data_IF_597742920052
#
_entry.id   IF_597742920052
#
_cell.length_a   1.000
_cell.length_b   1.000
_cell.length_c   1.000
_cell.angle_alpha   90.00
_cell.angle_beta   90.00
_cell.angle_gamma   90.00
#
_symmetry.space_group_name_H-M   'P 1'
#
loop_
_entity.id
_entity.type
_entity.pdbx_description
1 polymer ?
#
# COMPACT_ATOMS: atom_id res chain seq x y z
N UNK A 1 73.72 32.48 -26.36
CA UNK A 1 72.70 32.34 -25.91
C UNK A 1 72.39 32.07 -24.40
N UNK A 2 71.86 32.87 -23.86
CA UNK A 2 72.01 33.22 -22.59
C UNK A 2 70.21 32.48 -21.92
N UNK A 3 69.38 32.02 -23.25
CA UNK A 3 68.01 31.81 -22.76
C UNK A 3 67.76 30.32 -22.68
N UNK A 4 68.59 29.40 -22.89
CA UNK A 4 68.94 28.00 -22.30
C UNK A 4 68.99 27.93 -20.46
N UNK A 5 69.46 28.04 -20.22
CA UNK A 5 69.80 28.33 -18.76
C UNK A 5 68.33 27.86 -18.36
N UNK A 6 67.37 28.54 -17.75
CA UNK A 6 65.89 28.49 -17.35
C UNK A 6 65.19 27.25 -17.46
N UNK A 7 65.48 26.71 -18.69
CA UNK A 7 64.84 25.04 -19.37
C UNK A 7 65.89 23.79 -18.48
N UNK A 8 67.42 24.03 -18.03
CA UNK A 8 67.99 23.48 -17.39
C UNK A 8 67.66 23.70 -15.99
N UNK A 9 67.98 24.58 -15.45
CA UNK A 9 67.85 24.99 -13.59
C UNK A 9 66.73 25.00 -13.13
N UNK A 10 65.42 24.99 -13.95
CA UNK A 10 64.30 25.52 -13.29
C UNK A 10 62.99 25.43 -14.19
N UNK A 11 63.26 23.89 -15.02
CA UNK A 11 62.09 23.53 -15.60
C UNK A 11 60.61 23.44 -15.31
N UNK A 12 60.14 23.58 -14.06
CA UNK A 12 59.18 23.38 -13.52
C UNK A 12 58.90 25.12 -13.07
N UNK A 13 59.41 25.88 -13.61
CA UNK A 13 58.96 27.36 -13.79
C UNK A 13 58.58 27.59 -14.31
N UNK A 14 58.73 26.63 -15.60
CA UNK A 14 58.54 26.96 -17.00
C UNK A 14 56.74 26.06 -17.38
N UNK A 15 56.62 25.63 -16.73
CA UNK A 15 55.51 24.47 -16.70
C UNK A 15 53.88 25.41 -16.48
N UNK A 16 52.58 25.29 -17.66
CA UNK A 16 52.01 26.42 -17.30
C UNK A 16 51.01 25.78 -16.28
N UNK A 17 50.99 26.19 -14.70
CA UNK A 17 50.42 25.92 -14.06
C UNK A 17 48.68 26.28 -14.38
N UNK A 18 48.00 25.57 -14.69
CA UNK A 18 46.31 25.79 -14.75
C UNK A 18 45.65 25.70 -13.49
N UNK A 19 45.23 26.86 -12.69
CA UNK A 19 44.50 27.11 -11.76
C UNK A 19 43.21 26.88 -11.40
N UNK A 20 42.18 26.53 -10.61
CA UNK A 20 41.07 26.50 -10.19
C UNK A 20 40.41 28.03 -9.91
N UNK A 21 39.25 28.47 -9.50
CA UNK A 21 38.60 29.28 -9.46
C UNK A 21 38.94 30.23 -8.20
N UNK A 22 39.78 28.85 -6.94
CA UNK A 22 40.13 29.65 -5.87
C UNK A 22 42.00 29.61 -5.94
N UNK A 23 42.11 30.14 -7.11
CA UNK A 23 43.92 30.24 -7.29
C UNK A 23 44.91 29.18 -6.43
N UNK A 24 44.24 28.32 -6.58
CA UNK A 24 44.78 26.54 -5.93
C UNK A 24 45.30 25.48 -7.30
N UNK A 25 46.84 25.40 -7.76
CA UNK A 25 46.93 24.84 -8.73
C UNK A 25 46.19 23.02 -9.07
N UNK A 26 45.75 22.91 -10.21
CA UNK A 26 45.32 21.48 -10.37
C UNK A 26 45.89 20.74 -10.46
N UNK A 27 46.14 19.59 -9.80
CA UNK A 27 46.77 18.97 -9.58
C UNK A 27 46.71 17.02 -10.63
N UNK A 28 47.83 17.02 -11.26
CA UNK A 28 47.37 15.80 -12.35
C UNK A 28 48.59 14.87 -11.69
N UNK A 29 47.99 13.77 -11.93
CA UNK A 29 48.57 11.99 -11.54
C UNK A 29 50.17 12.36 -12.22
N UNK A 30 50.40 11.01 -12.08
CA UNK A 30 51.90 10.98 -12.88
C UNK A 30 51.57 10.30 -14.04
N UNK A 31 50.69 10.16 -14.93
CA UNK A 31 50.83 10.55 -16.53
C UNK A 31 49.90 11.65 -16.86
N UNK A 32 49.67 12.74 -15.94
CA UNK A 32 48.98 14.05 -16.47
C UNK A 32 47.30 13.88 -16.54
N UNK A 33 46.82 12.89 -15.68
CA UNK A 33 45.58 13.04 -15.65
C UNK A 33 44.46 13.58 -14.50
N UNK A 34 43.55 14.57 -14.66
CA UNK A 34 43.04 15.45 -13.11
C UNK A 34 42.15 13.87 -13.13
N UNK A 35 42.13 13.65 -11.72
CA UNK A 35 41.26 12.78 -10.77
C UNK A 35 40.21 13.70 -10.33
N UNK A 36 38.91 13.91 -10.73
CA UNK A 36 37.89 14.21 -10.69
C UNK A 36 36.90 13.17 -9.63
N UNK A 37 36.41 13.80 -8.09
CA UNK A 37 35.72 12.36 -7.12
C UNK A 37 34.69 13.42 -7.22
N UNK A 38 33.19 12.92 -7.22
CA UNK A 38 32.08 13.54 -6.87
C UNK A 38 31.34 12.51 -5.81
N UNK A 39 31.35 13.43 -4.84
CA UNK A 39 29.77 12.74 -3.99
C UNK A 39 28.91 12.02 -4.55
N UNK A 40 28.49 12.77 -5.34
CA UNK A 40 27.02 12.73 -5.74
C UNK A 40 26.89 12.41 -7.26
N UNK A 41 26.29 11.81 -7.70
CA UNK A 41 25.33 12.09 -9.32
C UNK A 41 24.01 13.12 -9.00
N UNK A 42 24.31 13.87 -9.52
CA UNK A 42 22.95 14.74 -9.87
C UNK A 42 22.65 14.69 -11.45
N UNK A 43 21.68 14.00 -11.47
CA UNK A 43 21.28 13.84 -13.04
C UNK A 43 19.85 14.82 -12.85
N UNK A 44 20.15 16.05 -13.95
CA UNK A 44 18.95 17.25 -14.25
C UNK A 44 18.13 16.08 -15.23
N UNK A 45 17.03 16.12 -15.02
CA UNK A 45 16.23 15.41 -16.23
C UNK A 45 15.64 16.42 -17.20
N UNK A 46 16.02 16.20 -18.18
CA UNK A 46 15.72 16.73 -19.23
C UNK A 46 14.06 17.21 -19.41
N UNK A 47 13.92 18.61 -19.96
CA UNK A 47 12.33 19.36 -20.23
C UNK A 47 11.59 18.07 -20.92
N UNK A 48 11.85 17.03 -21.61
CA UNK A 48 10.92 15.90 -22.71
C UNK A 48 10.62 14.93 -21.77
N UNK A 49 11.12 14.67 -20.97
CA UNK A 49 11.06 13.26 -20.14
C UNK A 49 12.67 12.54 -20.08
N UNK A 50 12.61 11.38 -19.20
CA UNK A 50 13.57 11.01 -19.02
C UNK A 50 13.39 9.55 -19.29
N UNK A 51 13.77 8.84 -20.11
CA UNK A 51 13.72 7.33 -20.28
C UNK A 51 14.67 6.43 -19.83
N UNK A 52 14.62 5.66 -19.03
CA UNK A 52 15.92 4.53 -18.80
C UNK A 52 14.99 3.33 -18.87
N UNK A 53 16.14 2.53 -19.83
CA UNK A 53 15.82 1.38 -20.50
C UNK A 53 17.69 0.19 -19.80
N UNK A 54 17.02 -0.46 -19.17
CA UNK A 54 18.29 -1.02 -18.27
C UNK A 54 17.48 -2.12 -17.89
N UNK A 55 18.37 -3.63 -18.43
CA UNK A 55 18.09 -5.08 -17.95
C UNK A 55 19.32 -4.67 -16.48
N UNK A 56 18.32 -5.04 -15.33
CA UNK A 56 19.15 -4.81 -14.25
C UNK A 56 19.87 -3.77 -13.64
N UNK A 57 19.02 -2.94 -13.81
CA UNK A 57 19.13 -1.42 -12.46
C UNK A 57 18.92 -1.67 -11.32
N UNK A 58 20.58 -1.46 -10.73
CA UNK A 58 19.99 -1.73 -9.10
C UNK A 58 20.39 -0.51 -7.99
N UNK A 59 19.79 0.02 -7.38
CA UNK A 59 20.13 1.53 -7.02
C UNK A 59 20.07 1.54 -5.51
N UNK A 60 21.05 1.53 -5.29
CA UNK A 60 21.14 1.12 -3.58
C UNK A 60 21.99 2.64 -2.81
N UNK A 61 20.88 3.30 -1.92
CA UNK A 61 21.22 4.90 -1.20
C UNK A 61 20.21 4.29 0.45
N UNK A 62 20.95 5.64 0.98
CA UNK A 62 20.41 5.69 2.54
C UNK A 62 19.32 6.63 1.94
N UNK A 63 18.93 7.43 1.04
CA UNK A 63 17.82 8.46 0.52
C UNK A 63 18.07 8.91 -0.98
N UNK A 64 16.63 8.29 -1.85
CA UNK A 64 16.81 8.43 -3.24
C UNK A 64 15.71 9.34 -3.50
N UNK A 65 15.84 10.51 -4.02
CA UNK A 65 14.98 11.41 -4.25
C UNK A 65 15.27 11.65 -5.66
N UNK A 66 14.23 10.98 -6.62
CA UNK A 66 14.37 11.53 -7.85
C UNK A 66 13.02 12.72 -8.49
N UNK A 67 13.38 13.74 -8.33
CA UNK A 67 13.04 14.88 -9.16
C UNK A 67 12.45 14.33 -10.57
N UNK A 68 11.75 13.81 -11.12
CA UNK A 68 11.10 13.55 -12.21
C UNK A 68 10.95 14.90 -13.06
N UNK A 69 11.18 14.76 -14.12
CA UNK A 69 10.80 15.55 -15.45
C UNK A 69 9.62 15.94 -15.73
N UNK A 70 9.52 17.38 -15.93
CA UNK A 70 8.06 17.82 -15.64
C UNK A 70 7.11 16.72 -17.14
N UNK A 71 7.56 16.23 -18.12
CA UNK A 71 7.11 15.44 -19.24
C UNK A 71 6.85 13.89 -18.97
N UNK A 72 6.80 13.65 -17.67
CA UNK A 72 7.08 12.25 -17.25
C UNK A 72 8.48 11.65 -17.28
N UNK A 73 8.12 10.41 -16.05
CA UNK A 73 9.30 9.17 -16.20
C UNK A 73 9.03 7.91 -16.50
N UNK A 74 9.18 7.51 -17.56
CA UNK A 74 9.14 5.77 -18.43
C UNK A 74 10.41 4.91 -18.10
N UNK A 75 10.47 4.36 -17.17
CA UNK A 75 11.21 3.34 -16.79
C UNK A 75 10.83 1.60 -17.42
N UNK A 76 11.39 1.14 -18.45
CA UNK A 76 11.29 0.21 -19.07
C UNK A 76 12.22 -0.86 -18.38
N UNK A 77 12.63 -1.90 -17.50
CA UNK A 77 13.17 -2.59 -16.64
C UNK A 77 12.93 -3.99 -16.84
N UNK A 78 13.54 -5.24 -17.22
CA UNK A 78 13.37 -6.21 -16.30
C UNK A 78 14.42 -6.47 -15.41
N UNK A 79 13.57 -6.30 -14.19
CA UNK A 79 14.17 -6.34 -12.66
C UNK A 79 14.96 -5.00 -12.16
N UNK A 80 14.35 -3.81 -12.02
CA UNK A 80 14.26 -2.75 -11.17
C UNK A 80 14.58 -3.41 -9.92
N UNK A 81 15.57 -3.10 -8.93
CA UNK A 81 15.37 -3.44 -7.94
C UNK A 81 16.15 -2.37 -7.14
N UNK A 82 15.27 -1.61 -5.74
CA UNK A 82 15.53 0.18 -5.33
C UNK A 82 15.37 -0.60 -3.95
N UNK A 83 16.59 -0.67 -2.94
CA UNK A 83 17.16 -0.90 -1.47
C UNK A 83 17.08 0.57 -0.95
N UNK A 84 16.62 1.28 -0.38
CA UNK A 84 16.42 2.60 0.57
C UNK A 84 15.83 2.60 2.00
N UNK A 85 16.05 3.04 2.94
CA UNK A 85 15.67 3.71 3.76
C UNK A 85 14.27 4.60 4.01
N UNK A 86 14.38 5.19 2.60
CA UNK A 86 13.18 6.03 2.45
C UNK A 86 13.24 6.21 0.94
N UNK A 87 12.55 6.08 -0.31
CA UNK A 87 11.93 6.04 -1.28
C UNK A 87 10.66 7.52 -1.73
N UNK A 88 11.36 8.32 -1.94
CA UNK A 88 10.37 9.70 -2.16
C UNK A 88 10.41 9.57 -3.60
N UNK A 89 9.37 9.64 -4.72
CA UNK A 89 9.16 9.96 -5.86
C UNK A 89 7.92 10.64 -5.41
N UNK A 90 8.42 11.98 -6.11
CA UNK A 90 7.51 13.19 -6.41
C UNK A 90 7.10 12.71 -8.07
N UNK A 91 5.61 12.11 -7.49
CA UNK A 91 5.51 12.05 -9.53
C UNK A 91 5.51 13.25 -10.38
N UNK A 92 5.62 13.16 -11.90
CA UNK A 92 5.75 13.88 -12.61
C UNK A 92 4.36 14.45 -12.93
N UNK A 93 3.90 16.12 -13.63
CA UNK A 93 2.91 16.26 -13.62
C UNK A 93 2.75 15.96 -15.41
N UNK A 94 3.43 15.33 -15.73
CA UNK A 94 3.34 14.21 -17.24
C UNK A 94 2.75 12.58 -16.11
N UNK A 95 2.72 11.73 -15.37
CA UNK A 95 2.51 11.05 -14.95
C UNK A 95 3.74 10.02 -15.11
N UNK A 96 3.66 8.80 -14.07
CA UNK A 96 4.99 7.69 -14.13
C UNK A 96 4.28 6.27 -14.54
N UNK A 97 5.24 5.78 -15.58
CA UNK A 97 4.77 4.50 -16.31
C UNK A 97 5.81 3.64 -15.82
N UNK A 98 5.59 3.05 -14.90
CA UNK A 98 6.39 1.81 -14.79
C UNK A 98 5.92 0.50 -15.57
N UNK A 99 7.06 0.19 -16.42
CA UNK A 99 6.87 -1.56 -17.14
C UNK A 99 7.88 -2.19 -16.85
N UNK A 100 7.68 -3.23 -16.06
CA UNK A 100 9.23 -4.10 -15.04
C UNK A 100 8.15 -5.08 -15.08
N UNK A 101 8.64 -6.26 -15.47
CA UNK A 101 8.51 -7.88 -15.16
C UNK A 101 9.52 -7.20 -13.47
N UNK A 102 8.77 -7.42 -12.53
CA UNK A 102 9.45 -7.75 -11.21
C UNK A 102 10.09 -6.52 -10.34
N UNK A 103 9.07 -6.00 -10.30
CA UNK A 103 9.34 -4.46 -9.40
C UNK A 103 9.88 -5.20 -7.92
N UNK A 104 10.69 -4.76 -7.26
CA UNK A 104 11.25 -5.22 -5.98
C UNK A 104 11.52 -3.89 -5.52
N UNK A 105 10.73 -3.29 -4.65
CA UNK A 105 11.04 -2.32 -3.64
C UNK A 105 10.56 -2.62 -2.23
N UNK A 106 12.39 -2.56 -1.60
CA UNK A 106 12.11 -2.87 0.08
C UNK A 106 12.22 -1.39 1.18
N UNK A 107 11.46 -0.97 1.44
CA UNK A 107 11.61 -0.26 2.14
C UNK A 107 10.61 -0.28 3.17
N UNK A 108 11.06 0.57 4.10
CA UNK A 108 10.24 0.52 5.65
C UNK A 108 8.97 1.68 5.52
N UNK A 109 8.68 1.66 4.21
CA UNK A 109 7.57 3.06 3.99
C UNK A 109 7.85 3.38 2.90
N UNK A 110 6.83 2.75 1.45
CA UNK A 110 6.20 3.56 0.19
C UNK A 110 5.55 4.58 0.38
N UNK A 111 5.53 5.73 0.29
CA UNK A 111 4.63 6.96 0.16
C UNK A 111 4.73 7.35 -1.71
N UNK A 112 3.70 6.92 -2.33
CA UNK A 112 3.43 7.57 -3.53
C UNK A 112 2.07 8.50 -3.67
N UNK A 113 2.78 9.83 -3.96
CA UNK A 113 1.51 10.67 -4.31
C UNK A 113 1.18 10.82 -5.87
N UNK A 114 -0.36 10.30 -5.85
CA UNK A 114 -0.61 10.12 -7.07
C UNK A 114 -0.65 10.78 -8.12
N UNK A 115 0.05 11.32 -9.28
CA UNK A 115 0.27 12.32 -10.22
C UNK A 115 -1.35 12.78 -10.16
N UNK A 116 -1.59 14.37 -11.02
CA UNK A 116 -2.54 14.71 -11.27
C UNK A 116 -3.15 13.93 -12.57
N UNK A 117 -2.43 13.16 -12.95
CA UNK A 117 -3.07 12.27 -14.42
C UNK A 117 -3.10 10.94 -14.13
N UNK A 118 -3.44 10.25 -12.87
CA UNK A 118 -3.09 9.38 -12.41
C UNK A 118 -2.32 7.96 -12.61
N UNK A 119 -2.10 7.13 -11.41
CA UNK A 119 -1.13 5.71 -11.66
C UNK A 119 -1.77 5.21 -12.15
N UNK A 120 -0.87 4.35 -13.24
CA UNK A 120 -1.42 3.36 -13.66
C UNK A 120 -0.28 1.82 -13.79
N UNK A 121 -0.42 1.14 -12.69
CA UNK A 121 0.46 -0.04 -12.56
C UNK A 121 0.07 -0.85 -13.70
N UNK A 122 0.57 -1.36 -14.71
CA UNK A 122 0.33 -3.12 -15.44
C UNK A 122 1.02 -4.58 -15.32
N UNK A 123 2.01 -4.20 -13.96
CA UNK A 123 2.82 -5.13 -13.50
C UNK A 123 1.83 -6.03 -12.88
N UNK A 124 2.45 -7.79 -13.84
CA UNK A 124 1.71 -8.49 -12.97
C UNK A 124 2.31 -9.24 -11.59
N UNK A 125 2.71 -8.63 -10.80
CA UNK A 125 3.41 -8.42 -9.43
C UNK A 125 3.04 -7.32 -8.54
N UNK A 126 1.71 -6.79 -8.44
CA UNK A 126 1.07 -6.20 -7.72
C UNK A 126 0.36 -7.20 -6.56
N UNK A 127 0.97 -7.19 -5.72
CA UNK A 127 0.26 -8.19 -4.66
C UNK A 127 -0.93 -7.20 -4.02
N UNK A 128 -2.33 -7.23 -4.48
CA UNK A 128 -2.97 -6.23 -3.36
C UNK A 128 -3.38 -7.48 -2.08
N UNK A 129 -2.69 -7.25 -0.94
CA UNK A 129 -3.43 -7.76 0.02
C UNK A 129 -4.75 -7.40 0.13
N UNK A 130 -5.62 -8.19 -0.02
CA UNK A 130 -7.13 -7.71 0.45
C UNK A 130 -6.84 -8.22 2.31
N UNK A 131 -7.35 -6.70 2.64
CA UNK A 131 -7.19 -7.25 4.45
C UNK A 131 -8.77 -7.67 4.50
N UNK A 132 -8.52 -8.51 5.89
CA UNK A 132 -10.04 -9.11 5.89
C UNK A 132 -10.33 -8.60 7.06
N UNK A 133 -11.44 -8.67 8.00
CA UNK A 133 -12.22 -8.18 8.63
C UNK A 133 -12.62 -9.45 9.35
N UNK A 134 -12.58 -9.91 10.88
CA UNK A 134 -13.22 -10.66 11.39
C UNK A 134 -13.81 -10.00 13.16
N UNK A 135 -15.22 -9.81 13.12
CA UNK A 135 -15.24 -9.07 14.24
C UNK A 135 -16.53 -10.36 15.26
N UNK A 136 -16.22 -11.17 16.02
CA UNK A 136 -17.28 -11.84 16.61
C UNK A 136 -18.22 -11.14 18.15
N UNK A 137 -19.08 -11.62 18.23
CA UNK A 137 -20.11 -10.60 19.49
C UNK A 137 -21.04 -11.89 20.22
N UNK A 138 -20.95 -12.03 21.18
CA UNK A 138 -21.66 -13.24 22.18
C UNK A 138 -22.86 -12.28 22.46
N UNK A 139 -24.14 -13.06 22.55
CA UNK A 139 -25.53 -12.29 22.44
C UNK A 139 -26.04 -13.30 23.57
N UNK A 140 -26.27 -13.52 24.90
CA UNK A 140 -26.44 -14.10 25.99
C UNK A 140 -27.60 -14.44 26.74
N UNK A 141 -28.12 -15.12 27.49
CA UNK A 141 -29.56 -14.93 28.04
C UNK A 141 -30.37 -14.19 27.39
N UNK A 142 -30.94 -15.06 26.39
CA UNK A 142 -31.79 -14.06 25.02
C UNK A 142 -33.22 -14.86 25.33
N UNK A 143 -34.26 -14.69 26.40
CA UNK A 143 -35.75 -15.05 26.44
C UNK A 143 -36.34 -14.10 25.73
N UNK A 144 -36.30 -12.83 24.69
CA UNK A 144 -37.34 -12.04 24.03
C UNK A 144 -37.64 -12.69 23.15
N UNK A 145 -38.93 -12.48 22.62
CA UNK A 145 -39.37 -13.50 21.89
C UNK A 145 -39.75 -12.73 20.77
N UNK A 146 -39.87 -11.30 21.40
CA UNK A 146 -40.26 -9.85 20.13
C UNK A 146 -38.85 -9.28 19.32
N UNK A 147 -37.85 -9.69 19.92
CA UNK A 147 -36.41 -9.81 19.30
C UNK A 147 -35.75 -8.67 19.04
N UNK A 148 -34.77 -8.42 19.20
CA UNK A 148 -33.57 -7.19 19.08
C UNK A 148 -32.76 -7.48 17.79
N UNK A 149 -32.52 -6.07 17.53
CA UNK A 149 -31.29 -6.03 16.68
C UNK A 149 -29.95 -6.44 16.94
N UNK A 150 -28.36 -6.93 16.96
CA UNK A 150 -27.18 -7.12 18.00
C UNK A 150 -27.06 -5.25 17.20
N UNK A 151 -25.45 -5.48 17.36
CA UNK A 151 -24.30 -4.45 17.28
C UNK A 151 -24.34 -3.95 15.34
N UNK A 152 -24.42 -3.07 14.84
CA UNK A 152 -24.56 -2.17 13.62
C UNK A 152 -22.81 -2.39 13.21
N UNK A 153 -22.55 -2.93 12.28
CA UNK A 153 -21.73 -3.28 11.55
C UNK A 153 -21.96 -2.24 10.16
N UNK A 154 -20.60 -1.55 9.89
CA UNK A 154 -20.24 -0.65 8.52
C UNK A 154 -20.08 -1.72 7.64
N UNK A 155 -20.68 -1.98 6.89
CA UNK A 155 -20.12 -2.87 5.73
C UNK A 155 -19.65 -2.14 4.00
N UNK A 156 -20.01 -0.66 4.40
CA UNK A 156 -19.33 0.29 3.67
C UNK A 156 -17.83 0.24 2.95
N UNK A 157 -17.31 -0.40 2.20
CA UNK A 157 -15.97 -0.54 1.78
C UNK A 157 -15.40 -2.59 1.94
N UNK A 158 -16.14 -2.74 1.97
CA UNK A 158 -16.55 -4.11 1.98
C UNK A 158 -17.04 -5.00 0.74
N UNK A 159 -16.22 -5.58 0.47
CA UNK A 159 -16.44 -6.24 -1.22
C UNK A 159 -17.04 -7.35 -1.22
N UNK A 160 -17.02 -8.27 0.16
CA UNK A 160 -17.91 -9.56 0.26
C UNK A 160 -17.62 -9.55 1.80
N UNK A 161 -18.97 -10.11 2.23
CA UNK A 161 -19.07 -10.09 3.87
C UNK A 161 -20.19 -11.07 3.73
N UNK A 162 -20.08 -11.63 5.33
CA UNK A 162 -20.83 -12.66 6.03
C UNK A 162 -21.41 -11.99 7.49
N UNK A 163 -22.64 -12.73 7.66
CA UNK A 163 -22.60 -13.63 8.83
C UNK A 163 -23.14 -14.86 9.46
N UNK A 164 -22.04 -15.27 10.12
CA UNK A 164 -22.34 -16.44 11.04
C UNK A 164 -22.71 -16.51 11.76
N UNK A 165 -23.37 -17.34 12.25
CA UNK A 165 -24.62 -17.48 13.93
C UNK A 165 -24.79 -18.62 14.33
N UNK A 166 -23.69 -18.99 15.54
CA UNK A 166 -23.99 -19.93 15.87
C UNK A 166 -24.60 -20.09 17.34
N UNK A 167 -25.75 -20.92 17.87
CA UNK A 167 -26.78 -21.40 18.85
C UNK A 167 -25.90 -22.16 19.71
N UNK A 168 -25.05 -21.35 20.77
CA UNK A 168 -24.05 -21.98 21.63
C UNK A 168 -25.02 -22.06 23.24
N UNK A 169 -26.35 -22.02 22.73
CA UNK A 169 -27.68 -22.20 24.08
C UNK A 169 -27.29 -24.03 25.23
N UNK A 170 -26.68 -23.47 26.45
CA UNK A 170 -27.06 -24.29 27.53
C UNK A 170 -28.48 -25.29 27.44
N UNK A 171 -29.52 -24.62 27.55
CA UNK A 171 -30.77 -25.16 28.14
C UNK A 171 -31.54 -25.64 26.50
N UNK A 172 -31.78 -27.08 26.96
CA UNK A 172 -32.26 -27.61 26.44
C UNK A 172 -33.60 -27.35 25.25
N UNK A 173 -33.61 -27.42 24.14
CA UNK A 173 -34.32 -27.01 22.85
C UNK A 173 -34.87 -25.50 23.10
N UNK A 174 -33.48 -25.17 23.16
CA UNK A 174 -33.02 -23.01 23.20
C UNK A 174 -33.22 -22.84 21.54
N UNK A 175 -34.07 -22.54 21.10
CA UNK A 175 -33.99 -22.39 19.78
C UNK A 175 -34.14 -20.53 19.44
N UNK A 176 -33.78 -20.05 18.59
CA UNK A 176 -33.60 -18.88 18.15
C UNK A 176 -34.14 -18.67 16.87
N UNK A 177 -34.77 -17.23 16.74
CA UNK A 177 -35.25 -17.09 15.13
C UNK A 177 -33.99 -16.16 14.77
N UNK A 178 -33.29 -16.12 13.77
CA UNK A 178 -32.57 -15.29 13.31
C UNK A 178 -32.54 -14.83 11.88
N UNK A 179 -32.25 -13.48 11.48
CA UNK A 179 -32.36 -12.59 10.30
C UNK A 179 -31.10 -11.62 10.20
N UNK A 180 -31.14 -11.80 9.11
CA UNK A 180 -29.83 -10.35 8.64
C UNK A 180 -31.06 -8.95 8.47
N UNK A 181 -30.45 -8.07 9.08
CA UNK A 181 -30.99 -6.65 8.28
C UNK A 181 -30.04 -5.42 7.71
N UNK A 182 -30.43 -4.80 6.65
CA UNK A 182 -29.42 -3.86 6.07
C UNK A 182 -30.09 -2.49 6.12
N UNK A 183 -29.24 -1.18 6.09
CA UNK A 183 -30.17 -0.04 6.68
C UNK A 183 -28.72 1.03 6.01
N UNK A 184 -29.83 2.12 4.97
CA UNK A 184 -28.88 3.47 4.86
C UNK A 184 -28.10 3.67 5.55
N UNK A 185 -29.34 4.29 7.19
CA UNK A 185 -28.98 5.24 8.14
C UNK A 185 -28.92 4.69 9.54
N UNK A 186 -28.80 3.33 9.46
CA UNK A 186 -28.44 2.76 10.92
C UNK A 186 -29.81 3.02 11.56
N UNK A 187 -30.82 3.35 11.26
CA UNK A 187 -32.03 3.39 12.18
C UNK A 187 -33.46 2.92 11.51
N UNK A 188 -33.33 2.91 9.90
CA UNK A 188 -34.61 2.21 9.43
C UNK A 188 -33.80 1.16 8.62
N UNK A 189 -34.41 -0.11 9.12
CA UNK A 189 -34.02 -1.53 9.13
C UNK A 189 -34.98 -2.06 7.69
N UNK A 190 -33.86 -3.09 7.11
CA UNK A 190 -35.13 -3.47 5.96
C UNK A 190 -34.12 -4.92 6.27
N UNK A 191 -34.86 -6.05 6.32
CA UNK A 191 -34.94 -7.49 6.54
C UNK A 191 -34.53 -8.36 4.91
N UNK A 192 -33.53 -8.49 5.10
CA UNK A 192 -32.61 -8.92 3.51
C UNK A 192 -32.97 -10.59 3.91
N UNK A 193 -32.30 -11.44 4.34
CA UNK A 193 -31.68 -12.46 4.39
C UNK A 193 -32.33 -13.29 6.25
N UNK A 194 -33.29 -14.55 5.34
CA UNK A 194 -33.57 -14.82 6.64
C UNK A 194 -35.29 -14.71 6.53
N UNK A 195 -35.95 -14.82 7.91
CA UNK A 195 -35.74 -15.80 8.50
C UNK A 195 -35.32 -16.84 9.10
N UNK A 196 -34.20 -17.70 9.63
CA UNK A 196 -34.05 -18.60 9.93
C UNK A 196 -34.10 -19.32 11.72
N UNK A 197 -34.58 -20.12 11.88
CA UNK A 197 -34.65 -21.06 13.07
C UNK A 197 -33.51 -21.81 13.06
N UNK A 198 -32.58 -21.15 14.12
CA UNK A 198 -31.49 -22.18 14.38
C UNK A 198 -31.92 -23.08 15.89
N UNK A 199 -31.21 -24.14 15.79
CA UNK A 199 -31.53 -25.45 17.05
C UNK A 199 -29.99 -24.98 17.76
N UNK A 200 -30.86 -25.41 18.96
CA UNK A 200 -29.50 -25.41 19.84
C UNK A 200 -28.25 -26.35 19.59
N UNK A 201 -26.74 -25.56 19.29
CA UNK A 201 -25.65 -25.90 19.16
C UNK A 201 -25.58 -26.47 17.78
N UNK A 202 -26.17 -25.22 16.97
CA UNK A 202 -26.24 -25.47 15.51
C UNK A 202 -25.66 -24.02 14.75
N UNK A 203 -25.39 -23.76 13.56
CA UNK A 203 -24.75 -22.63 13.07
C UNK A 203 -25.99 -22.34 11.73
N UNK A 204 -26.00 -21.37 11.20
CA UNK A 204 -26.55 -20.56 10.47
C UNK A 204 -25.58 -19.48 9.23
N UNK A 205 -25.49 -19.20 8.02
CA UNK A 205 -25.29 -18.24 7.28
C UNK A 205 -25.68 -17.60 6.71
N UNK A 206 -25.61 -16.12 6.98
CA UNK A 206 -26.12 -15.20 6.41
C UNK A 206 -25.73 -14.36 5.07
N UNK A 207 -25.88 -14.21 4.15
CA UNK A 207 -24.97 -13.45 2.96
C UNK A 207 -26.28 -13.15 2.46
N UNK A 208 -25.64 -11.75 1.85
CA UNK A 208 -26.89 -10.81 1.09
C UNK A 208 -26.36 -10.71 -0.06
N UNK A 209 -27.24 -10.01 -0.72
CA UNK A 209 -27.69 -9.87 -2.56
C UNK A 209 -27.97 -7.99 -2.50
N UNK A 210 -28.19 -7.51 -1.48
CA UNK A 210 -28.01 -6.16 -1.65
C UNK A 210 -27.59 -5.60 -0.46
N UNK A 211 -26.62 -4.71 -1.10
CA UNK A 211 -25.45 -4.25 -0.44
C UNK A 211 -25.91 -2.21 0.11
N UNK A 212 -26.14 -2.21 1.05
CA UNK A 212 -26.51 -0.72 2.09
C UNK A 212 -25.00 -0.46 2.70
N UNK A 213 -25.25 0.40 3.51
CA UNK A 213 -23.77 1.33 4.49
C UNK A 213 -24.20 0.57 5.40
N UNK A 214 -24.90 0.11 6.26
CA UNK A 214 -24.71 -1.11 7.43
C UNK A 214 -25.78 -2.23 7.15
N UNK A 215 -25.54 -3.14 8.31
CA UNK A 215 -25.83 -4.24 8.26
C UNK A 215 -25.98 -4.83 9.72
N UNK A 216 -26.82 -5.64 9.94
CA UNK A 216 -26.70 -6.15 11.65
C UNK A 216 -27.39 -7.81 11.67
N UNK A 217 -27.55 -8.36 13.03
CA UNK A 217 -28.22 -9.45 12.72
C UNK A 217 -29.43 -9.35 13.86
N UNK A 218 -30.53 -9.72 13.38
CA UNK A 218 -31.85 -9.04 14.27
C UNK A 218 -32.11 -10.53 15.21
N UNK A 219 -32.07 -10.92 16.22
CA UNK A 219 -33.14 -12.24 16.79
C UNK A 219 -33.52 -12.30 17.62
N UNK A 220 -34.42 -13.60 17.59
CA UNK A 220 -35.36 -13.49 19.03
C UNK A 220 -35.12 -14.79 19.48
N UNK A 221 -35.34 -15.49 20.92
CA UNK A 221 -36.27 -16.19 21.15
C UNK A 221 -37.02 -17.09 20.96
N UNK A 222 -37.23 -18.53 20.39
CA UNK A 222 -38.30 -18.94 19.82
C UNK A 222 -39.68 -19.09 21.04
N UNK A 223 -38.55 -19.38 22.30
CA UNK A 223 -39.45 -19.63 23.80
C UNK A 223 -38.72 -19.08 24.51
N UNK A 224 -39.45 -18.37 25.47
CA UNK A 224 -38.72 -17.26 26.62
C UNK A 224 -38.38 -18.57 27.70
N UNK A 225 -39.16 -19.53 28.14
CA UNK A 225 -38.76 -20.62 28.66
C UNK A 225 -36.98 -21.27 28.68
N UNK A 226 -36.60 -20.63 27.56
CA UNK A 226 -35.12 -21.60 27.35
C UNK A 226 -34.29 -20.33 26.74
N UNK A 227 -33.51 -19.99 27.55
CA UNK A 227 -32.56 -18.95 27.35
C UNK A 227 -31.87 -19.43 25.99
N UNK A 228 -31.48 -18.41 25.24
CA UNK A 228 -30.58 -18.72 23.94
C UNK A 228 -29.43 -17.89 24.18
N UNK A 229 -28.16 -18.80 23.68
CA UNK A 229 -26.86 -18.10 23.94
C UNK A 229 -26.55 -17.64 22.02
N UNK A 230 -26.45 -16.75 21.47
CA UNK A 230 -25.71 -16.25 20.30
C UNK A 230 -24.37 -16.14 20.15
N UNK A 231 -23.11 -16.72 19.41
CA UNK A 231 -22.30 -16.18 18.55
C UNK A 231 -22.57 -15.71 17.49
N UNK A 232 -22.02 -14.24 17.39
CA UNK A 232 -22.04 -13.60 16.05
C UNK A 232 -20.94 -13.80 15.37
N UNK A 233 -20.76 -13.70 14.34
CA UNK A 233 -19.43 -13.92 13.11
C UNK A 233 -19.92 -12.63 12.26
N UNK A 234 -19.29 -11.57 12.09
CA UNK A 234 -19.06 -10.94 11.07
C UNK A 234 -17.11 -11.05 10.45
N UNK A 235 -17.57 -11.13 9.22
CA UNK A 235 -16.47 -12.19 8.08
C UNK A 235 -16.67 -11.24 6.86
N UNK A 236 -15.30 -10.43 6.24
CA UNK A 236 -15.48 -9.95 5.34
C UNK A 236 -13.93 -9.48 4.68
N UNK A 237 -13.95 -9.38 3.57
CA UNK A 237 -12.84 -9.02 2.43
C UNK A 237 -13.26 -7.43 1.98
N UNK A 238 -11.88 -6.50 2.65
CA UNK A 238 -11.67 -5.31 2.17
C UNK A 238 -11.18 -4.79 1.05
#
# INVERSE_FOLDING_TARGET
MANFKIFQDNPDQVKVKIFGGNNAALNTDSSGNLTITSTGLAVEPPTGGLLITSAGLAITSTGLAIEPPTGGLLITSAGLAITSSGLAIEPPTGGLLITSAGLAITSTGLAIEPPTGGLLITSPGLSIISATTDVSATLANITDTTGSGDTTYTVLGVREWTFGVVNESLDLNAQALVKMQISPDGTNWLDEAGPVTINQNSLTTLVTSIFLKYARVFYSAVNAASAVTLNVFFQGEL
#
